data_IF_271324142737
#
_entry.id   IF_271324142737
#
_cell.length_a   1.000
_cell.length_b   1.000
_cell.length_c   1.000
_cell.angle_alpha   90.00
_cell.angle_beta   90.00
_cell.angle_gamma   90.00
#
_symmetry.space_group_name_H-M   'P 1'
#
loop_
_entity.id
_entity.type
_entity.pdbx_description
1 polymer ?
#
# COMPACT_ATOMS: atom_id res chain seq x y z
N UNK A 1 14.05 -1.48 -5.14
CA UNK A 1 13.24 -0.08 -5.56
C UNK A 1 11.92 -0.07 -4.96
N UNK A 2 11.55 1.21 -4.34
CA UNK A 2 10.09 1.51 -4.02
C UNK A 2 9.80 2.13 -5.25
N UNK A 3 8.71 2.45 -5.62
CA UNK A 3 7.81 3.55 -6.48
C UNK A 3 6.77 4.08 -5.80
N UNK A 4 7.07 5.35 -5.82
CA UNK A 4 6.24 6.71 -5.41
C UNK A 4 5.38 7.13 -6.33
N UNK A 5 3.95 7.59 -5.63
CA UNK A 5 3.32 8.35 -6.02
C UNK A 5 2.06 7.25 -6.93
N UNK A 6 2.07 5.65 -7.05
CA UNK A 6 0.89 5.05 -7.31
C UNK A 6 -0.28 5.31 -6.96
N UNK A 7 -1.05 6.13 -8.21
CA UNK A 7 -2.26 6.54 -7.74
C UNK A 7 -3.52 5.84 -8.91
N UNK A 8 -3.26 4.41 -9.35
CA UNK A 8 -3.87 3.78 -10.67
C UNK A 8 -3.63 2.92 -10.47
N UNK A 9 -4.43 1.80 -11.09
CA UNK A 9 -3.76 0.20 -10.59
C UNK A 9 -3.60 -0.07 -12.01
N UNK A 10 -3.13 0.48 -13.39
CA UNK A 10 -2.78 0.24 -14.83
C UNK A 10 -1.27 1.11 -13.76
N UNK A 11 -0.91 2.14 -13.53
CA UNK A 11 0.50 2.58 -13.31
C UNK A 11 1.13 1.30 -12.02
N UNK A 12 0.04 0.43 -11.11
CA UNK A 12 1.15 -0.32 -10.40
C UNK A 12 1.35 -1.79 -11.26
N UNK A 13 0.19 -2.34 -12.23
CA UNK A 13 0.63 -2.93 -13.32
C UNK A 13 1.85 -2.91 -14.11
N UNK A 14 1.80 -1.58 -14.93
CA UNK A 14 3.47 -1.01 -15.27
C UNK A 14 4.16 -1.35 -14.63
N UNK A 15 4.71 -1.01 -13.50
CA UNK A 15 5.75 -0.45 -12.53
C UNK A 15 6.01 -2.11 -12.32
N UNK A 16 5.06 -3.24 -12.36
CA UNK A 16 5.28 -4.41 -11.61
C UNK A 16 6.48 -5.09 -13.32
N UNK A 17 5.38 -4.71 -14.32
CA UNK A 17 5.82 -5.56 -15.02
C UNK A 17 7.56 -5.02 -15.76
N UNK A 18 7.68 -3.77 -14.78
CA UNK A 18 9.19 -3.31 -14.93
C UNK A 18 10.06 -4.07 -13.87
N UNK A 19 9.40 -4.93 -12.92
CA UNK A 19 10.43 -5.39 -12.04
C UNK A 19 9.91 -4.30 -10.62
N UNK A 20 9.21 -3.87 -10.61
CA UNK A 20 9.55 -3.28 -9.17
C UNK A 20 8.45 -3.36 -8.41
N UNK A 21 8.70 -4.36 -7.46
CA UNK A 21 7.63 -4.88 -6.46
C UNK A 21 6.90 -4.14 -5.28
N UNK A 22 7.42 -2.86 -5.21
CA UNK A 22 7.19 -2.32 -3.88
C UNK A 22 6.62 -1.16 -4.22
N UNK A 23 5.78 -0.33 -3.72
CA UNK A 23 5.10 0.86 -4.01
C UNK A 23 4.33 1.75 -3.09
N UNK A 24 4.56 3.24 -3.05
CA UNK A 24 3.92 4.06 -2.10
C UNK A 24 3.06 4.92 -2.92
N UNK A 25 1.80 5.07 -2.41
CA UNK A 25 0.83 5.69 -2.79
C UNK A 25 -0.67 5.97 -2.62
N UNK A 26 -1.37 6.76 -3.24
CA UNK A 26 -2.85 7.14 -3.21
C UNK A 26 -4.07 6.01 -3.37
N UNK A 27 -3.07 4.69 -4.14
CA UNK A 27 -4.15 3.72 -4.28
C UNK A 27 -4.25 2.80 -3.59
N UNK A 28 -3.30 3.05 -2.54
CA UNK A 28 -2.63 1.98 -1.48
C UNK A 28 -3.36 2.43 -0.05
N UNK A 29 -2.84 3.56 0.23
CA UNK A 29 -3.25 4.54 1.61
C UNK A 29 -3.16 5.78 1.10
N UNK A 30 -3.75 6.81 1.57
CA UNK A 30 -3.43 8.35 1.76
C UNK A 30 -2.71 8.92 2.91
N UNK A 31 -1.79 9.33 3.10
CA UNK A 31 -1.35 9.80 4.16
C UNK A 31 -1.74 9.24 5.75
N UNK A 32 -1.81 9.47 6.63
CA UNK A 32 -2.63 9.37 7.86
C UNK A 32 -1.87 9.88 9.53
N UNK A 33 -2.42 10.20 10.22
CA UNK A 33 -1.95 10.99 11.10
C UNK A 33 -1.36 9.63 12.00
N UNK A 34 -0.11 9.42 12.61
CA UNK A 34 0.44 8.61 13.54
C UNK A 34 -0.14 8.32 14.05
N UNK A 35 -1.52 8.72 15.31
CA UNK A 35 -2.57 8.23 16.18
C UNK A 35 -3.04 7.60 15.55
N UNK A 36 -3.08 7.33 14.20
CA UNK A 36 -4.08 6.20 13.69
C UNK A 36 -3.42 5.32 12.69
N UNK A 37 -1.81 4.88 13.23
CA UNK A 37 -1.21 3.86 12.42
C UNK A 37 -1.14 2.44 13.23
N UNK A 38 -1.67 2.65 14.46
CA UNK A 38 -1.91 1.39 15.66
C UNK A 38 -3.07 0.78 15.16
N UNK A 39 -3.66 1.32 14.84
CA UNK A 39 -5.13 1.01 14.58
C UNK A 39 -5.50 0.22 13.13
N UNK A 40 -4.41 0.92 12.32
CA UNK A 40 -4.93 -0.06 10.82
C UNK A 40 -3.76 -1.02 10.76
N UNK A 41 -2.75 -1.11 11.64
CA UNK A 41 -2.07 -2.42 11.76
C UNK A 41 -2.63 -3.37 12.53
N UNK A 42 -3.41 -2.85 13.37
CA UNK A 42 -4.34 -3.78 13.74
C UNK A 42 -5.41 -4.59 13.46
N UNK A 43 -6.01 -3.87 12.47
CA UNK A 43 -6.94 -4.21 11.70
C UNK A 43 -6.81 -4.90 10.30
N UNK A 44 -5.47 -4.90 9.84
CA UNK A 44 -4.44 -5.97 8.82
C UNK A 44 -4.51 -6.60 9.58
N UNK A 45 -3.43 -6.56 10.87
CA UNK A 45 -3.33 -8.50 11.52
C UNK A 45 -4.60 -9.17 11.35
N UNK A 46 -5.79 -9.11 11.94
CA UNK A 46 -7.09 -9.56 12.00
C UNK A 46 -7.49 -10.26 10.73
N UNK A 47 -7.77 -9.11 9.75
CA UNK A 47 -8.06 -9.44 8.38
C UNK A 47 -6.78 -10.90 8.31
N UNK A 48 -5.71 -10.71 8.12
CA UNK A 48 -4.64 -11.55 7.71
C UNK A 48 -5.01 -13.29 8.86
N UNK A 49 -5.19 -12.96 10.15
CA UNK A 49 -5.68 -14.09 10.98
C UNK A 49 -6.64 -14.95 10.31
N UNK A 50 -7.72 -14.27 9.74
CA UNK A 50 -9.06 -14.68 9.61
C UNK A 50 -9.24 -15.27 8.16
N UNK A 51 -8.13 -15.42 7.10
CA UNK A 51 -8.51 -15.54 5.74
C UNK A 51 -6.87 -16.81 6.14
#
# INVERSE_FOLDING_TARGET
MVAEGVETEEQRIYLSQKGCDYFQGYLFCRPVPAKDIERILDKRAEILKNN
#
